data_IF_016068162597
#
_entry.id   IF_016068162597
#
_cell.length_a   1.000
_cell.length_b   1.000
_cell.length_c   1.000
_cell.angle_alpha   90.00
_cell.angle_beta   90.00
_cell.angle_gamma   90.00
#
_symmetry.space_group_name_H-M   'P 1'
#
loop_
_entity.id
_entity.type
_entity.pdbx_description
1 polymer ?
#
# COMPACT_ATOMS: atom_id res chain seq x y z
N UNK A 1 -26.31 20.60 15.64
CA UNK A 1 -24.78 20.67 15.69
C UNK A 1 -23.77 19.61 15.66
N UNK A 2 -23.27 19.27 14.43
CA UNK A 2 -22.61 17.61 14.36
C UNK A 2 -21.18 18.26 14.60
N UNK A 3 -20.47 18.02 15.99
CA UNK A 3 -19.11 18.01 16.34
C UNK A 3 -18.69 17.32 15.28
N UNK A 4 -17.97 17.81 14.28
CA UNK A 4 -17.13 16.95 13.62
C UNK A 4 -15.73 17.02 14.41
N UNK A 5 -15.68 15.70 15.19
CA UNK A 5 -14.35 15.84 16.07
C UNK A 5 -13.04 15.32 16.14
N UNK A 6 -12.98 14.96 14.97
CA UNK A 6 -11.76 14.87 14.41
C UNK A 6 -11.19 15.67 13.53
N UNK A 7 -10.41 16.53 13.35
CA UNK A 7 -9.02 17.44 12.04
C UNK A 7 -8.94 16.30 11.07
N UNK A 8 -9.33 16.66 9.53
CA UNK A 8 -8.54 15.56 9.04
C UNK A 8 -6.83 15.91 8.75
N UNK A 9 -6.16 15.17 8.68
CA UNK A 9 -4.74 15.32 8.57
C UNK A 9 -4.70 14.94 7.19
N UNK A 10 -3.66 16.04 6.92
CA UNK A 10 -2.95 16.32 5.54
C UNK A 10 -1.14 16.16 5.64
N UNK A 11 -0.99 15.04 4.82
CA UNK A 11 0.28 15.17 4.80
C UNK A 11 1.27 15.29 2.87
N UNK A 12 1.91 16.22 2.82
CA UNK A 12 2.13 16.24 1.57
C UNK A 12 3.53 15.49 1.47
N UNK A 13 3.70 14.87 0.33
CA UNK A 13 4.73 13.81 0.07
C UNK A 13 5.73 14.36 -1.46
N UNK A 14 6.89 14.00 -1.39
CA UNK A 14 7.53 14.13 -3.01
C UNK A 14 7.31 12.77 -3.82
N UNK A 15 7.40 11.75 -3.13
CA UNK A 15 7.17 11.21 -3.93
C UNK A 15 5.79 9.71 -3.35
N UNK A 16 5.56 9.10 -4.07
CA UNK A 16 4.06 7.96 -4.02
C UNK A 16 5.11 6.75 -2.90
N UNK A 17 6.03 6.19 -1.96
CA UNK A 17 6.89 5.78 -1.96
C UNK A 17 7.00 6.10 0.12
N UNK A 18 6.71 7.58 0.08
CA UNK A 18 6.82 8.31 1.21
C UNK A 18 5.62 7.79 1.56
N UNK A 19 4.34 7.51 1.24
CA UNK A 19 3.08 7.43 1.76
C UNK A 19 3.39 6.04 3.25
N UNK A 20 3.94 5.18 2.59
CA UNK A 20 4.05 3.91 3.35
C UNK A 20 4.87 4.13 4.79
N UNK A 21 5.94 4.66 5.42
CA UNK A 21 6.11 5.41 6.63
C UNK A 21 5.08 6.28 7.31
N UNK A 22 4.38 6.98 6.51
CA UNK A 22 3.15 7.32 7.12
C UNK A 22 2.44 6.56 7.76
N UNK A 23 1.59 5.90 6.91
CA UNK A 23 1.04 4.76 7.07
C UNK A 23 1.21 3.66 8.23
N UNK A 24 2.60 3.46 8.30
CA UNK A 24 2.94 2.49 9.27
C UNK A 24 2.52 3.33 10.80
N UNK A 25 3.48 4.23 10.79
CA UNK A 25 3.10 5.15 11.93
C UNK A 25 1.65 5.75 12.57
N UNK A 26 0.89 6.12 11.93
CA UNK A 26 -0.62 6.25 12.08
C UNK A 26 -1.40 5.21 11.97
N UNK A 27 -1.59 4.20 10.99
CA UNK A 27 -2.39 3.37 10.98
C UNK A 27 -1.87 1.77 11.83
N UNK A 28 -0.70 1.65 11.34
CA UNK A 28 -0.08 0.64 12.19
C UNK A 28 -0.31 0.24 13.58
N UNK A 29 -0.17 1.20 14.34
CA UNK A 29 0.14 1.28 15.61
C UNK A 29 -1.42 0.71 16.57
N UNK A 30 -2.05 1.42 15.45
CA UNK A 30 -3.86 1.19 15.90
C UNK A 30 -4.69 0.26 15.48
N UNK A 31 -4.01 -0.46 14.28
CA UNK A 31 -4.77 -1.55 13.35
C UNK A 31 -5.30 -2.61 14.14
N UNK A 32 -5.90 -2.76 14.62
CA UNK A 32 -6.43 -4.45 15.16
C UNK A 32 -6.64 -5.56 14.07
N UNK A 33 -6.40 -6.61 14.63
CA UNK A 33 -6.46 -7.77 13.37
C UNK A 33 -8.11 -8.09 13.15
N UNK A 34 -8.58 -8.20 11.73
CA UNK A 34 -9.28 -8.39 11.24
C UNK A 34 -10.07 -6.67 11.29
N UNK A 35 -9.60 -5.55 10.97
CA UNK A 35 -9.72 -3.78 10.42
C UNK A 35 -9.39 -4.21 9.05
N UNK A 36 -10.21 -3.51 8.36
CA UNK A 36 -10.16 -3.29 6.77
C UNK A 36 -9.69 -1.47 6.58
N UNK A 37 -8.80 -1.82 6.06
CA UNK A 37 -8.09 -0.38 5.67
C UNK A 37 -8.06 -0.25 4.12
N UNK A 38 -9.33 0.93 3.53
CA UNK A 38 -9.26 0.89 2.07
C UNK A 38 -8.43 1.97 1.76
N UNK A 39 -7.06 1.84 0.80
CA UNK A 39 -6.74 2.93 -0.29
C UNK A 39 -7.14 3.58 -1.18
N UNK A 40 -7.81 4.33 -1.17
CA UNK A 40 -8.30 5.37 -2.17
C UNK A 40 -7.21 6.33 -2.68
N UNK A 41 -7.27 5.79 -4.36
CA UNK A 41 -6.26 6.49 -4.91
C UNK A 41 -6.57 7.05 -6.56
N UNK A 42 -6.22 7.70 -6.61
CA UNK A 42 -6.30 8.50 -8.20
C UNK A 42 -4.74 9.18 -8.64
N UNK A 43 -4.64 8.02 -9.16
CA UNK A 43 -2.97 8.08 -9.91
C UNK A 43 -3.17 7.26 -11.59
N UNK A 44 -1.93 8.03 -12.86
CA UNK A 44 -2.41 7.43 -13.71
C UNK A 44 -1.61 5.71 -13.57
N UNK A 45 -0.32 5.37 -12.27
CA UNK A 45 -0.14 4.35 -12.42
C UNK A 45 -0.42 3.54 -11.27
N UNK A 46 -0.54 2.53 -11.39
CA UNK A 46 -1.58 1.12 -10.04
C UNK A 46 -0.43 1.12 -8.86
N UNK A 47 1.19 1.16 -9.32
CA UNK A 47 1.97 1.29 -8.25
C UNK A 47 2.01 -0.57 -7.34
N UNK A 48 1.35 -1.54 -8.66
CA UNK A 48 1.57 -2.86 -7.87
C UNK A 48 2.35 -3.82 -8.20
N UNK A 49 3.51 -3.52 -8.71
CA UNK A 49 5.19 -4.28 -8.97
C UNK A 49 5.52 -4.76 -7.66
N UNK A 50 5.61 -5.89 -8.01
CA UNK A 50 6.32 -6.43 -7.14
C UNK A 50 7.68 -6.16 -6.75
N UNK A 51 8.52 -5.65 -5.54
CA UNK A 51 9.69 -5.70 -5.05
C UNK A 51 10.75 -6.82 -5.56
N UNK A 52 11.21 -6.61 -6.38
CA UNK A 52 12.38 -7.01 -6.99
C UNK A 52 13.03 -8.38 -6.31
N UNK A 53 13.99 -7.71 -5.46
CA UNK A 53 14.70 -8.15 -4.51
C UNK A 53 14.76 -8.23 -3.11
N UNK A 54 13.58 -8.27 -2.64
CA UNK A 54 12.98 -8.28 -1.33
C UNK A 54 12.56 -9.82 -0.73
N UNK A 55 12.83 -9.97 0.11
CA UNK A 55 12.48 -11.14 0.64
C UNK A 55 11.42 -10.46 1.49
N UNK A 56 10.32 -11.95 1.53
CA UNK A 56 9.15 -11.42 2.13
C UNK A 56 9.12 -11.74 3.73
N UNK A 57 10.29 -12.33 4.31
CA UNK A 57 11.00 -12.19 5.45
C UNK A 57 11.21 -10.68 5.88
N UNK A 58 12.21 -10.45 4.54
CA UNK A 58 12.54 -8.79 5.18
C UNK A 58 11.56 -7.44 5.61
N UNK A 59 10.40 -7.94 4.48
CA UNK A 59 9.01 -7.03 4.95
C UNK A 59 9.24 -6.99 6.16
N UNK A 60 9.10 -7.99 6.96
CA UNK A 60 8.83 -8.25 8.83
C UNK A 60 9.31 -7.01 9.46
N UNK A 61 10.36 -6.21 8.98
CA UNK A 61 11.19 -5.32 9.50
C UNK A 61 10.87 -3.98 9.20
N UNK A 62 10.18 -2.83 10.02
CA UNK A 62 9.94 -1.37 9.35
C UNK A 62 11.08 -1.01 8.71
N UNK A 63 12.16 -1.01 8.83
CA UNK A 63 13.24 -0.80 8.47
C UNK A 63 13.71 -0.95 7.16
N UNK A 64 13.61 -2.27 6.97
CA UNK A 64 14.05 -2.77 5.74
C UNK A 64 12.72 -2.81 4.57
N UNK A 65 11.73 -2.48 5.06
CA UNK A 65 10.55 -2.17 4.41
C UNK A 65 10.78 -1.30 3.23
N UNK A 66 10.88 0.13 4.34
CA UNK A 66 11.04 1.50 3.76
C UNK A 66 12.06 1.71 3.04
N UNK A 67 13.20 0.73 3.11
CA UNK A 67 14.54 1.27 2.41
C UNK A 67 14.65 0.12 1.09
N UNK A 68 13.50 -0.27 0.90
CA UNK A 68 13.40 -1.61 0.03
C UNK A 68 12.34 -1.16 -1.03
N UNK A 69 11.32 -0.46 -1.11
CA UNK A 69 10.40 -0.25 -1.67
C UNK A 69 10.79 1.59 -2.51
N UNK A 70 9.84 1.19 -4.04
CA UNK A 70 9.92 2.15 -4.99
C UNK A 70 8.67 2.93 -5.14
N UNK A 71 8.56 4.04 -5.56
CA UNK A 71 7.68 4.68 -6.26
C UNK A 71 6.72 3.69 -6.52
N UNK A 72 7.16 2.69 -7.58
CA UNK A 72 6.44 1.78 -8.13
C UNK A 72 6.04 0.33 -7.42
N UNK A 73 6.42 0.16 -6.62
CA UNK A 73 6.33 -1.34 -5.68
C UNK A 73 6.46 -1.40 -3.89
N UNK A 74 5.34 -0.06 -3.70
CA UNK A 74 5.48 0.16 -2.24
C UNK A 74 3.71 -0.32 -1.54
N UNK A 75 2.96 -0.80 -2.90
CA UNK A 75 1.78 -0.73 -2.52
C UNK A 75 1.44 -2.39 -2.05
N UNK A 76 1.93 -3.47 -2.61
CA UNK A 76 2.19 -4.85 -2.51
C UNK A 76 2.64 -5.21 -1.12
N UNK A 77 3.62 -4.31 -0.74
CA UNK A 77 4.28 -4.79 0.68
C UNK A 77 3.31 -4.58 1.75
N UNK A 78 2.50 -3.08 1.40
CA UNK A 78 1.63 -2.39 2.36
C UNK A 78 0.87 -3.27 3.02
N UNK A 79 0.09 -4.15 1.84
CA UNK A 79 -0.80 -4.99 1.15
C UNK A 79 -0.79 -6.57 2.62
N UNK A 80 0.49 -7.09 2.03
CA UNK A 80 1.35 -8.39 2.46
C UNK A 80 0.67 -7.89 4.30
N UNK A 81 1.82 -6.54 4.65
CA UNK A 81 1.61 -6.13 5.76
C UNK A 81 -0.18 -6.38 6.80
N UNK A 82 -0.68 -6.26 5.92
CA UNK A 82 -2.26 -5.78 6.15
C UNK A 82 -2.61 -4.34 6.63
N UNK A 83 -1.47 -3.42 6.36
CA UNK A 83 -1.81 -1.66 6.58
C UNK A 83 -2.81 -1.43 5.18
N UNK A 84 -3.16 -2.15 4.16
CA UNK A 84 -4.01 -2.07 2.98
C UNK A 84 -4.23 -3.39 2.71
N UNK A 85 -5.93 -3.37 2.76
CA UNK A 85 -6.48 -4.42 2.89
C UNK A 85 -7.86 -4.66 1.17
N UNK A 86 -8.23 -2.94 1.46
CA UNK A 86 -8.41 -2.87 -0.64
C UNK A 86 -7.89 -1.46 -1.10
N UNK A 87 -7.81 -1.69 -2.13
CA UNK A 87 -7.35 -0.47 -3.09
C UNK A 87 -8.52 -0.47 -4.17
N UNK A 88 -8.77 1.12 -3.66
CA UNK A 88 -10.16 1.55 -4.99
C UNK A 88 -8.95 2.64 -5.79
N UNK A 89 -8.07 1.76 -6.88
CA UNK A 89 -7.50 2.93 -8.07
C UNK A 89 -8.41 3.87 -8.96
N UNK A 90 -8.84 4.90 -8.96
CA UNK A 90 -9.22 5.73 -9.80
C UNK A 90 -8.19 6.21 -10.97
N UNK A 91 -8.20 5.89 -12.49
CA UNK A 91 -7.23 6.21 -13.38
C UNK A 91 -7.77 6.87 -14.34
N UNK A 92 -7.46 7.75 -15.21
CA UNK A 92 -7.64 8.17 -15.98
C UNK A 92 -7.62 7.36 -17.33
N UNK A 93 -9.02 8.08 -18.42
CA UNK A 93 -9.22 7.12 -19.24
C UNK A 93 -8.02 7.05 -20.53
N UNK A 94 -6.50 7.59 -19.95
CA UNK A 94 -5.75 7.09 -21.01
C UNK A 94 -4.43 5.73 -20.35
N UNK A 95 -5.08 5.56 -19.51
CA UNK A 95 -4.35 4.83 -18.70
C UNK A 95 -4.91 3.22 -18.83
N UNK A 96 -4.06 2.68 -19.98
CA UNK A 96 -4.67 1.32 -20.11
C UNK A 96 -3.91 0.04 -19.69
N UNK A 97 -2.87 0.35 -18.46
CA UNK A 97 -2.25 -0.91 -17.94
C UNK A 97 -3.40 -1.85 -17.38
N UNK A 98 -4.40 -1.96 -16.61
CA UNK A 98 -5.33 -2.84 -16.49
C UNK A 98 -6.68 -2.41 -17.07
N UNK A 99 -7.62 -3.27 -17.46
CA UNK A 99 -9.24 -3.22 -17.69
C UNK A 99 -9.56 -2.46 -16.13
N UNK A 100 -10.87 -1.45 -16.31
CA UNK A 100 -11.53 -1.09 -14.89
C UNK A 100 -12.79 -2.77 -14.71
N UNK A 101 -12.51 -2.55 -13.27
CA UNK A 101 -13.30 -4.04 -12.67
C UNK A 101 -12.55 -4.27 -11.36
N UNK A 102 -13.40 -5.48 -10.86
CA UNK A 102 -13.11 -6.11 -9.79
C UNK A 102 -12.13 -6.80 -9.58
N UNK A 103 -10.72 -7.04 -9.32
CA UNK A 103 -9.84 -8.25 -9.05
C UNK A 103 -9.49 -8.53 -7.69
N UNK A 104 -9.77 -10.08 -7.57
CA UNK A 104 -9.32 -10.68 -6.51
C UNK A 104 -7.75 -10.52 -6.30
N UNK A 105 -7.40 -10.02 -4.71
CA UNK A 105 -5.77 -10.00 -4.51
C UNK A 105 -5.40 -10.79 -3.68
N UNK A 106 -4.30 -11.64 -4.04
CA UNK A 106 -3.45 -12.08 -2.55
C UNK A 106 -2.27 -11.94 -2.60
N UNK A 107 -1.44 -11.07 -2.16
CA UNK A 107 0.04 -11.14 -2.10
C UNK A 107 0.28 -12.10 -0.58
N UNK A 108 1.79 -12.66 -1.27
CA UNK A 108 2.08 -13.57 -0.21
C UNK A 108 3.69 -13.99 -0.47
N UNK A 109 4.32 -14.87 0.43
CA UNK A 109 5.33 -15.51 -0.04
C UNK A 109 5.79 -16.39 -1.50
N UNK A 110 5.84 -16.09 -1.96
CA UNK A 110 6.54 -16.78 -3.09
C UNK A 110 7.62 -18.30 -2.67
N UNK A 111 6.82 -19.57 -2.42
CA UNK A 111 7.74 -20.66 -2.26
C UNK A 111 8.68 -20.68 -3.00
N UNK A 112 8.61 -20.31 -3.63
CA UNK A 112 10.54 -20.74 -4.92
C UNK A 112 11.26 -19.69 -4.78
N UNK A 113 11.02 -18.53 -4.42
CA UNK A 113 12.22 -17.86 -4.49
C UNK A 113 12.51 -16.44 -3.16
N UNK A 114 11.12 -17.12 -2.32
CA UNK A 114 11.40 -16.45 -1.11
C UNK A 114 10.88 -14.99 -1.40
N UNK A 115 10.65 -14.21 -2.35
CA UNK A 115 10.50 -13.11 -2.52
C UNK A 115 8.64 -12.41 -2.35
N UNK A 116 8.32 -11.90 -2.09
CA UNK A 116 6.99 -11.29 -2.58
C UNK A 116 6.25 -11.49 -3.68
#
# INVERSE_FOLDING_TARGET
MVAIKDKLKLEIVEHNNEVLPILIRDIGVNLKSGEDVALVRFDSYADLLAPKDVKADEIETLNHLVDSITNQSWILPAVYRGYITKILWFKPPWAHQFQDGKYPLQVGKCQQTGVL
#
